data_IF_829352099445
#
_entry.id   IF_829352099445
#
_cell.length_a   1.000
_cell.length_b   1.000
_cell.length_c   1.000
_cell.angle_alpha   90.00
_cell.angle_beta   90.00
_cell.angle_gamma   90.00
#
_symmetry.space_group_name_H-M   'P 1'
#
loop_
_entity.id
_entity.type
_entity.pdbx_description
1 polymer ?
#
# COMPACT_ATOMS: atom_id res chain seq x y z
N UNK A 1 -11.94 11.15 0.51
CA UNK A 1 -10.95 11.28 -0.64
C UNK A 1 -11.27 10.06 -2.47
N UNK A 2 -11.02 10.55 -3.33
CA UNK A 2 -10.91 9.23 -4.35
C UNK A 2 -9.27 9.34 -4.54
N UNK A 3 -9.41 8.09 -4.39
CA UNK A 3 -7.62 7.64 -4.44
C UNK A 3 -7.88 7.38 -6.12
N UNK A 4 -6.31 7.82 -6.70
CA UNK A 4 -6.09 7.15 -8.26
C UNK A 4 -5.82 6.20 -8.08
N UNK A 5 -6.16 5.18 -8.75
CA UNK A 5 -5.68 3.81 -9.11
C UNK A 5 -4.74 3.55 -10.25
N UNK A 6 -3.95 2.98 -10.11
CA UNK A 6 -2.76 2.46 -11.08
C UNK A 6 -3.40 1.76 -12.27
N UNK A 7 -3.28 1.10 -13.79
CA UNK A 7 -3.56 -0.16 -14.47
C UNK A 7 -2.56 -0.96 -14.05
N UNK A 8 -2.52 -2.25 -14.40
CA UNK A 8 -1.88 -3.48 -14.44
C UNK A 8 -0.55 -3.03 -15.10
N UNK A 9 -0.50 -2.17 -17.06
CA UNK A 9 0.45 -2.36 -17.67
C UNK A 9 0.95 -0.67 -16.77
N UNK A 10 0.57 0.18 -15.99
CA UNK A 10 1.46 1.48 -15.79
C UNK A 10 2.28 0.66 -14.49
N UNK A 11 1.85 -0.55 -13.36
CA UNK A 11 2.78 -1.16 -12.39
C UNK A 11 3.67 -1.59 -12.99
N UNK A 12 3.70 -2.72 -14.63
CA UNK A 12 4.62 -3.50 -14.89
C UNK A 12 5.85 -2.21 -15.26
N UNK A 13 5.16 -1.30 -15.82
CA UNK A 13 6.63 -0.20 -16.40
C UNK A 13 7.14 0.49 -14.78
N UNK A 14 6.53 0.24 -13.89
CA UNK A 14 7.21 0.87 -12.54
C UNK A 14 8.02 -0.27 -12.32
N UNK A 15 7.79 -0.99 -12.14
CA UNK A 15 8.41 -2.33 -11.63
C UNK A 15 9.73 -2.62 -12.40
N UNK A 16 9.90 -2.42 -13.87
CA UNK A 16 10.70 -2.43 -14.74
C UNK A 16 11.98 -1.72 -14.44
N UNK A 17 11.11 0.25 -13.56
CA UNK A 17 12.21 0.99 -12.82
C UNK A 17 12.94 0.60 -12.02
N UNK A 18 12.68 -0.63 -11.19
CA UNK A 18 13.00 -1.37 -9.83
C UNK A 18 12.18 -0.89 -8.60
N UNK A 19 10.55 -0.27 -9.49
CA UNK A 19 10.28 -0.44 -8.23
C UNK A 19 9.49 -1.63 -7.62
N UNK A 20 8.78 -1.74 -6.44
CA UNK A 20 8.64 -2.37 -5.81
C UNK A 20 6.82 -2.75 -5.14
N UNK A 21 6.59 -3.73 -5.48
CA UNK A 21 5.52 -3.97 -5.15
C UNK A 21 4.93 -4.27 -3.41
N UNK A 22 4.10 -4.34 -2.54
CA UNK A 22 3.86 -4.31 -1.68
C UNK A 22 2.53 -4.70 -1.13
N UNK A 23 1.92 -5.52 -0.44
CA UNK A 23 0.47 -5.52 0.49
C UNK A 23 0.36 -5.07 1.46
N UNK A 24 -0.84 -4.52 1.83
CA UNK A 24 -0.53 -3.60 3.06
C UNK A 24 -2.08 -3.81 4.22
N UNK A 25 -2.14 -4.59 4.52
CA UNK A 25 -3.34 -5.00 5.77
C UNK A 25 -3.58 -3.85 6.86
N UNK A 26 -4.73 -3.65 6.52
CA UNK A 26 -5.07 -1.97 7.54
C UNK A 26 -5.48 -2.46 9.21
N UNK A 27 -5.19 -2.24 10.26
CA UNK A 27 -5.46 -2.76 11.54
C UNK A 27 -7.36 -2.28 11.77
N UNK A 28 -8.31 -2.89 11.92
CA UNK A 28 -9.43 -2.84 12.29
C UNK A 28 -10.12 -1.98 13.01
N UNK A 29 -9.14 -1.48 14.08
CA UNK A 29 -9.61 -1.09 15.57
C UNK A 29 -10.87 -1.61 16.31
N UNK A 30 -11.64 -0.48 16.98
CA UNK A 30 -12.58 -0.48 17.86
C UNK A 30 -13.94 -0.67 16.90
N UNK A 31 -13.91 -0.07 15.88
CA UNK A 31 -15.29 0.51 15.25
C UNK A 31 -15.06 0.60 14.20
N UNK A 32 -15.98 0.59 12.58
CA UNK A 32 -15.93 0.69 10.99
C UNK A 32 -15.05 2.46 11.00
N UNK A 33 -15.24 3.24 12.04
CA UNK A 33 -14.52 4.40 11.71
C UNK A 33 -13.18 4.46 11.80
N UNK A 34 -13.11 3.82 12.76
CA UNK A 34 -11.13 3.46 13.11
C UNK A 34 -10.36 2.50 12.19
N UNK A 35 -11.25 1.79 11.22
CA UNK A 35 -10.78 1.54 10.26
C UNK A 35 -10.45 1.82 9.22
N UNK A 36 -11.65 2.77 9.26
CA UNK A 36 -11.75 4.36 7.55
C UNK A 36 -10.20 5.03 8.11
N UNK A 37 -10.62 5.05 9.01
CA UNK A 37 -9.35 6.29 9.94
C UNK A 37 -7.61 5.96 9.48
N UNK A 38 -7.45 4.67 9.78
CA UNK A 38 -6.46 3.53 9.94
C UNK A 38 -6.05 3.42 8.28
N UNK A 39 -6.69 3.31 7.30
CA UNK A 39 -7.42 3.13 6.11
C UNK A 39 -6.55 4.58 5.12
N UNK A 40 -7.58 5.72 5.53
CA UNK A 40 -7.12 6.86 5.14
C UNK A 40 -6.04 7.03 5.74
N UNK A 41 -5.55 7.08 6.50
CA UNK A 41 -3.97 7.75 6.92
C UNK A 41 -2.82 6.52 6.21
N UNK A 42 -2.74 5.18 6.19
CA UNK A 42 -2.15 4.30 5.47
C UNK A 42 -1.95 4.57 3.98
N UNK A 43 -3.15 5.18 3.44
CA UNK A 43 -2.87 5.66 1.90
C UNK A 43 -2.60 7.31 1.51
N UNK A 44 -2.76 8.02 2.32
CA UNK A 44 -2.35 9.08 2.39
C UNK A 44 -0.61 9.08 2.68
N UNK A 45 -0.39 8.64 3.31
CA UNK A 45 1.24 8.11 3.61
C UNK A 45 1.89 7.70 1.94
N UNK A 46 1.22 6.36 1.63
CA UNK A 46 1.89 6.49 0.07
C UNK A 46 2.19 7.15 -0.49
N UNK A 47 0.81 8.17 -0.93
CA UNK A 47 1.50 9.43 -1.77
C UNK A 47 2.17 10.50 -1.19
N UNK A 48 2.07 10.39 0.07
CA UNK A 48 3.38 11.95 -0.03
C UNK A 48 4.69 11.04 0.10
N UNK A 49 4.76 9.75 -0.03
CA UNK A 49 5.83 8.91 0.08
C UNK A 49 6.17 8.85 -1.28
N UNK A 50 5.46 9.36 -2.65
CA UNK A 50 5.81 8.99 -4.09
C UNK A 50 5.35 7.83 -4.17
N UNK A 51 4.50 7.09 -3.32
CA UNK A 51 4.08 5.61 -4.00
C UNK A 51 2.69 5.83 -4.81
N UNK A 52 2.54 4.63 -5.40
CA UNK A 52 1.09 4.52 -5.77
C UNK A 52 0.42 3.45 -5.73
N UNK A 53 -0.89 3.85 -4.87
CA UNK A 53 -2.03 2.45 -4.86
C UNK A 53 -2.59 1.99 -6.20
N UNK A 54 -2.46 0.68 -6.23
CA UNK A 54 -2.73 -0.35 -6.85
C UNK A 54 -3.85 -0.74 -7.47
N UNK A 55 -4.58 -0.97 -5.84
CA UNK A 55 -5.89 -1.69 -5.94
C UNK A 55 -6.52 -1.82 -4.27
N UNK A 56 -7.59 -1.24 -3.84
CA UNK A 56 -8.01 -1.84 -2.38
C UNK A 56 -8.06 -4.00 -2.64
N UNK A 57 -7.67 -4.22 -1.61
CA UNK A 57 -7.73 -5.69 -1.61
C UNK A 57 -8.42 -6.01 -0.02
N UNK A 58 -10.34 -6.07 -0.50
CA UNK A 58 -10.92 -7.04 0.46
C UNK A 58 -10.53 -7.71 0.81
N UNK A 59 -9.84 -9.16 1.25
CA UNK A 59 -9.47 -10.29 1.65
C UNK A 59 -9.04 -9.93 2.70
N UNK A 60 -8.06 -8.82 2.26
CA UNK A 60 -6.96 -8.57 4.06
C UNK A 60 -7.81 -7.43 4.72
N UNK A 61 -8.29 -6.89 4.17
CA UNK A 61 -8.74 -5.95 4.91
C UNK A 61 -8.21 -4.07 4.67
N UNK A 62 -7.40 -4.18 3.55
CA UNK A 62 -6.03 -3.34 2.89
C UNK A 62 -5.90 -3.06 1.64
N UNK A 63 -4.98 -2.81 1.11
CA UNK A 63 -4.70 -2.52 -0.33
C UNK A 63 -3.21 -2.90 -0.94
N UNK A 64 -3.42 -2.65 -2.33
CA UNK A 64 -1.65 -3.28 -3.20
C UNK A 64 -1.41 -1.35 -3.61
N UNK A 65 0.26 -1.56 -2.85
CA UNK A 65 1.27 -0.11 -3.44
C UNK A 65 2.36 -0.91 -4.37
N UNK A 66 2.96 0.15 -4.63
CA UNK A 66 3.68 0.64 -5.38
C UNK A 66 5.09 1.08 -4.90
N UNK A 67 6.07 1.02 -4.53
CA UNK A 67 7.20 2.13 -4.03
C UNK A 67 8.31 2.30 -4.87
N UNK A 68 9.15 3.06 -5.08
CA UNK A 68 10.40 3.33 -5.38
C UNK A 68 11.49 2.62 -4.79
N UNK A 69 12.69 2.58 -4.77
CA UNK A 69 13.35 1.44 -4.00
C UNK A 69 13.69 1.97 -2.86
N UNK A 70 13.51 3.14 -2.38
CA UNK A 70 13.85 3.35 -0.51
C UNK A 70 12.61 3.95 0.18
N UNK A 71 11.40 4.13 -0.78
CA UNK A 71 10.38 4.87 0.04
C UNK A 71 9.37 4.04 0.90
N UNK A 72 9.62 2.75 0.29
CA UNK A 72 8.56 1.57 1.17
C UNK A 72 9.27 1.44 3.07
N UNK A 73 10.62 1.47 2.70
CA UNK A 73 11.58 1.54 4.12
C UNK A 73 10.63 2.91 5.10
N UNK A 74 10.70 3.98 4.11
CA UNK A 74 10.27 4.76 5.10
C UNK A 74 8.51 4.66 6.11
N UNK A 75 7.51 4.52 4.59
CA UNK A 75 6.40 4.31 4.81
C UNK A 75 6.24 3.37 6.20
N UNK A 76 7.09 1.90 6.34
CA UNK A 76 6.87 0.71 6.99
C UNK A 76 7.21 1.67 8.05
N UNK A 77 7.97 2.54 8.57
CA UNK A 77 8.40 3.44 9.72
C UNK A 77 6.80 4.25 10.41
N UNK A 78 6.68 5.11 9.04
CA UNK A 78 5.53 6.07 9.58
C UNK A 78 3.81 5.63 9.79
N UNK A 79 4.01 4.70 9.00
CA UNK A 79 2.52 3.87 9.11
C UNK A 79 2.35 2.70 9.82
N UNK A 80 3.33 2.67 11.14
CA UNK A 80 3.23 1.15 11.78
C UNK A 80 2.25 1.18 12.77
N UNK A 81 1.75 2.14 13.29
CA UNK A 81 0.45 2.40 13.82
C UNK A 81 -1.01 2.19 13.04
N UNK A 82 -0.61 2.10 12.04
CA UNK A 82 -1.83 2.07 10.69
C UNK A 82 -2.20 0.38 10.29
N UNK A 83 -1.06 0.23 10.03
CA UNK A 83 -1.02 -1.31 9.17
C UNK A 83 -1.18 -2.50 10.35
N UNK A 84 -1.91 -3.49 9.90
CA UNK A 84 -1.77 -4.57 10.48
C UNK A 84 -0.63 -6.12 9.96
N UNK A 85 0.04 -5.73 8.83
CA UNK A 85 1.45 -6.01 8.10
C UNK A 85 1.37 -5.58 6.95
N UNK A 86 2.82 -5.42 6.64
CA UNK A 86 3.23 -4.78 5.18
C UNK A 86 4.43 -5.78 4.74
N UNK A 87 3.98 -6.66 3.74
CA UNK A 87 4.50 -7.68 2.79
C UNK A 87 5.44 -7.08 1.46
N UNK A 88 6.56 -7.57 1.08
CA UNK A 88 6.48 -7.26 -0.14
C UNK A 88 6.18 -8.52 -1.11
N UNK A 89 5.22 -7.58 -2.32
CA UNK A 89 4.97 -8.82 -2.83
C UNK A 89 5.94 -9.68 -3.77
N UNK A 90 6.31 -10.94 -3.15
CA UNK A 90 7.37 -11.74 -4.48
C UNK A 90 7.22 -12.26 -5.28
N UNK A 91 6.89 -11.96 -6.79
CA UNK A 91 6.20 -12.68 -7.93
C UNK A 91 6.75 -14.13 -7.58
N UNK A 92 5.93 -14.87 -7.20
CA UNK A 92 5.70 -16.41 -7.27
C UNK A 92 5.80 -16.66 -8.66
N UNK A 93 7.39 -17.36 -9.01
CA UNK A 93 7.98 -18.12 -10.15
C UNK A 93 7.27 -19.24 -9.84
N UNK A 94 6.00 -19.69 -10.64
CA UNK A 94 5.29 -21.07 -10.99
C UNK A 94 6.33 -21.46 -12.21
#
# INVERSE_FOLDING_TARGET
MSYKYKSYNEIEALKNQGWKQYLVSVKKGDSDEDFKRHMTYAKDLVIEMKGEIVEDVEIIDGFSVVFPSDAATTYKIHAIDHYAFFEQDRDISL
#
